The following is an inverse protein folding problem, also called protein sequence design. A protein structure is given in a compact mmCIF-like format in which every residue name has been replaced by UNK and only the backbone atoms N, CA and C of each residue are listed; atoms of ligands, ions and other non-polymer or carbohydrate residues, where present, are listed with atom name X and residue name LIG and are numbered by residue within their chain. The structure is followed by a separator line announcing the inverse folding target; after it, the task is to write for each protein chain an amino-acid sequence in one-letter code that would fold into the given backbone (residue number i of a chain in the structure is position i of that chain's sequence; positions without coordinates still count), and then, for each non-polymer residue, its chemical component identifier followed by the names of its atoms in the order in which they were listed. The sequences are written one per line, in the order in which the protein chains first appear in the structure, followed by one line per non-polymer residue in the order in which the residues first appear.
data_IF_608846944229
#
_entry.id   IF_608846944229
#
_cell.length_a   1.000
_cell.length_b   1.000
_cell.length_c   1.000
_cell.angle_alpha   90.00
_cell.angle_beta   90.00
_cell.angle_gamma   90.00
#
_symmetry.space_group_name_H-M   'P 1'
#
loop_
_entity.id
_entity.type
_entity.pdbx_description
1 polymer ?
#
# COMPACT_ATOMS: atom_id res chain seq x y z
N UNK A 1 3.43 -12.83 -13.52
CA UNK A 1 4.52 -13.41 -14.07
C UNK A 1 5.60 -13.69 -13.08
N UNK A 2 6.72 -14.81 -13.67
CA UNK A 2 7.76 -15.17 -12.61
C UNK A 2 9.22 -15.67 -13.32
N UNK A 3 10.20 -15.61 -12.61
CA UNK A 3 11.31 -16.17 -12.78
C UNK A 3 12.07 -17.92 -11.77
N UNK A 4 12.34 -18.32 -12.59
CA UNK A 4 12.90 -20.12 -12.40
C UNK A 4 14.49 -19.69 -12.38
N UNK A 5 14.84 -19.42 -10.97
CA UNK A 5 16.19 -19.76 -11.05
C UNK A 5 16.93 -20.83 -10.38
N UNK A 6 17.57 -21.68 -11.08
CA UNK A 6 18.70 -22.62 -10.72
C UNK A 6 20.34 -22.45 -10.34
N UNK A 7 20.47 -23.27 -9.00
CA UNK A 7 21.68 -23.91 -8.68
C UNK A 7 22.36 -22.08 -8.89
N UNK A 8 21.91 -21.05 -7.91
CA UNK A 8 22.53 -19.52 -8.06
C UNK A 8 23.46 -19.90 -7.29
N UNK A 9 24.57 -19.40 -7.34
CA UNK A 9 26.25 -19.24 -6.87
C UNK A 9 27.14 -20.55 -7.30
N UNK A 10 26.57 -21.27 -8.40
CA UNK A 10 27.53 -22.07 -8.89
C UNK A 10 27.69 -21.96 -10.11
N UNK A 11 28.81 -22.73 -10.63
CA UNK A 11 28.98 -22.25 -12.28
C UNK A 11 28.16 -22.29 -13.64
N UNK A 12 27.19 -23.09 -13.01
CA UNK A 12 26.06 -23.63 -14.30
C UNK A 12 24.44 -23.14 -13.44
N UNK A 13 24.44 -21.69 -13.37
CA UNK A 13 23.37 -20.83 -13.03
C UNK A 13 22.56 -20.90 -14.26
N UNK A 14 21.36 -20.94 -14.55
CA UNK A 14 20.29 -20.99 -15.12
C UNK A 14 19.19 -20.10 -14.70
N UNK A 15 18.93 -18.95 -15.56
CA UNK A 15 17.56 -18.23 -15.19
C UNK A 15 16.69 -18.71 -16.60
N UNK A 16 15.00 -18.86 -16.08
CA UNK A 16 13.59 -18.97 -16.86
C UNK A 16 13.03 -17.76 -16.88
N UNK A 17 12.37 -17.20 -17.24
CA UNK A 17 11.26 -16.19 -17.22
C UNK A 17 10.08 -16.53 -18.30
N UNK A 18 9.01 -16.31 -17.39
CA UNK A 18 7.76 -15.92 -18.51
C UNK A 18 6.54 -16.11 -16.77
N UNK A 19 5.27 -16.28 -17.51
CA UNK A 19 3.95 -16.96 -16.78
C UNK A 19 4.11 -18.17 -16.39
N UNK A 20 3.66 -18.38 -15.23
CA UNK A 20 3.75 -19.40 -14.56
C UNK A 20 2.83 -21.05 -15.15
N UNK A 21 2.02 -20.53 -16.47
CA UNK A 21 1.86 -21.34 -17.86
C UNK A 21 2.40 -22.17 -18.16
N UNK A 22 3.22 -21.31 -19.05
CA UNK A 22 4.31 -21.30 -19.56
C UNK A 22 5.47 -22.22 -18.59
N UNK A 23 6.01 -22.26 -17.61
CA UNK A 23 7.21 -22.47 -16.67
C UNK A 23 6.20 -23.97 -16.16
N UNK A 24 4.50 -24.25 -16.63
CA UNK A 24 4.35 -25.74 -16.28
C UNK A 24 4.88 -26.63 -17.39
N UNK A 25 4.60 -25.78 -18.48
CA UNK A 25 4.40 -26.77 -19.93
C UNK A 25 6.29 -26.53 -20.07
N UNK A 26 6.89 -25.85 -19.87
CA UNK A 26 8.29 -26.18 -20.23
C UNK A 26 9.22 -27.19 -18.85
N UNK A 27 8.74 -26.89 -17.70
CA UNK A 27 9.33 -28.27 -16.72
C UNK A 27 8.55 -29.47 -16.41
N UNK A 28 7.49 -29.22 -16.92
CA UNK A 28 7.01 -31.16 -17.14
C UNK A 28 7.65 -31.55 -18.30
N UNK A 29 8.36 -30.85 -19.64
CA UNK A 29 9.28 -32.30 -20.43
C UNK A 29 10.80 -32.00 -19.83
N UNK A 30 11.40 -30.89 -19.21
CA UNK A 30 12.56 -30.86 -19.02
C UNK A 30 12.94 -31.61 -17.43
N UNK A 31 12.55 -31.64 -17.00
CA UNK A 31 12.33 -32.37 -14.97
C UNK A 31 13.68 -31.75 -14.23
N UNK A 32 13.87 -30.81 -14.46
CA UNK A 32 15.02 -29.85 -13.78
C UNK A 32 15.36 -30.48 -12.61
N UNK A 33 16.51 -30.90 -11.79
CA UNK A 33 17.33 -31.06 -10.76
C UNK A 33 18.07 -30.29 -9.84
N UNK A 34 18.15 -30.36 -8.42
CA UNK A 34 18.64 -29.22 -7.72
C UNK A 34 17.87 -28.19 -7.32
N UNK A 35 18.45 -27.38 -6.74
CA UNK A 35 18.26 -26.10 -5.84
C UNK A 35 17.52 -24.92 -7.06
N UNK A 36 16.31 -24.57 -6.83
CA UNK A 36 15.38 -24.06 -7.60
C UNK A 36 14.69 -22.78 -6.93
N UNK A 37 15.03 -21.64 -6.86
CA UNK A 37 14.68 -20.30 -6.33
C UNK A 37 13.32 -20.14 -7.40
N UNK A 38 12.07 -19.84 -6.98
CA UNK A 38 10.75 -19.03 -7.64
C UNK A 38 10.43 -18.00 -7.25
N UNK A 39 10.60 -16.65 -8.40
CA UNK A 39 10.41 -15.56 -7.89
C UNK A 39 8.73 -15.30 -8.74
N UNK A 40 7.85 -15.01 -7.85
CA UNK A 40 6.61 -14.77 -8.63
C UNK A 40 6.09 -12.95 -7.95
N UNK A 41 5.88 -12.56 -9.54
CA UNK A 41 5.14 -11.31 -9.31
C UNK A 41 4.03 -11.29 -8.72
N UNK A 42 3.41 -10.41 -7.37
CA UNK A 42 2.75 -10.11 -6.86
C UNK A 42 1.89 -9.91 -7.53
N UNK A 43 0.45 -10.30 -7.17
CA UNK A 43 -1.09 -9.43 -7.93
C UNK A 43 -0.84 -7.84 -7.89
N UNK A 44 -1.47 -7.49 -8.80
CA UNK A 44 -1.37 -6.29 -8.90
C UNK A 44 -2.82 -6.13 -7.87
N UNK A 45 -3.59 -6.05 -6.57
CA UNK A 45 -4.18 -5.58 -6.15
C UNK A 45 -5.39 -4.65 -7.55
N UNK A 46 -6.15 -5.71 -8.08
CA UNK A 46 -7.47 -5.09 -8.91
C UNK A 46 -8.06 -4.97 -7.61
N UNK A 47 -8.08 -4.31 -6.62
CA UNK A 47 -8.88 -3.61 -5.92
C UNK A 47 -10.21 -3.42 -6.78
N UNK A 48 -11.36 -3.77 -7.15
CA UNK A 48 -12.83 -3.30 -7.50
C UNK A 48 -12.76 -2.72 -6.08
N UNK A 49 -12.31 -1.73 -5.63
CA UNK A 49 -12.42 -0.16 -4.25
C UNK A 49 -13.95 -1.26 -3.93
N UNK A 50 -13.71 -2.11 -2.99
CA UNK A 50 -14.56 -2.27 -1.97
C UNK A 50 -15.52 -1.23 -1.59
N UNK A 51 -16.78 -1.27 -1.71
CA UNK A 51 -17.63 0.27 -1.33
C UNK A 51 -17.43 0.54 0.02
N UNK A 52 -16.62 -0.13 1.05
CA UNK A 52 -16.12 0.57 2.58
C UNK A 52 -14.99 1.18 1.98
N UNK A 53 -14.37 0.74 1.12
CA UNK A 53 -12.75 1.43 0.92
C UNK A 53 -13.15 2.81 0.02
N UNK A 54 -14.04 3.23 -0.58
CA UNK A 54 -14.07 4.31 -1.32
C UNK A 54 -15.40 5.22 -0.70
N UNK A 55 -16.02 4.49 0.61
CA UNK A 55 -16.17 5.52 1.59
C UNK A 55 -15.62 5.48 2.47
N UNK A 56 -14.05 4.88 3.24
CA UNK A 56 -13.11 5.67 3.53
C UNK A 56 -12.54 6.57 2.68
N UNK A 57 -12.54 6.67 1.56
CA UNK A 57 -11.65 7.52 0.87
C UNK A 57 -12.65 8.94 0.96
N UNK A 58 -13.65 8.85 0.44
CA UNK A 58 -13.98 9.72 0.36
C UNK A 58 -14.14 10.75 1.67
N UNK A 59 -14.41 10.10 2.97
CA UNK A 59 -14.70 10.77 3.84
C UNK A 59 -13.18 10.88 4.62
N UNK A 60 -11.89 10.34 4.37
CA UNK A 60 -10.73 10.94 4.85
C UNK A 60 -10.09 12.07 3.45
N UNK A 61 -10.74 12.39 2.18
CA UNK A 61 -10.65 13.41 1.20
C UNK A 61 -11.37 14.60 1.83
N UNK A 62 -12.61 14.55 2.24
CA UNK A 62 -13.24 15.77 3.25
C UNK A 62 -12.60 16.47 3.98
N UNK A 63 -11.83 15.19 4.94
CA UNK A 63 -11.42 16.36 6.07
C UNK A 63 -10.05 16.54 5.76
N UNK A 64 -9.13 16.15 4.99
CA UNK A 64 -7.95 16.66 4.44
C UNK A 64 -8.58 18.01 3.59
N UNK A 65 -9.46 18.05 2.82
CA UNK A 65 -9.92 19.21 2.18
C UNK A 65 -10.53 20.54 3.09
N UNK A 66 -10.67 19.97 4.17
CA UNK A 66 -10.91 21.14 5.66
C UNK A 66 -9.65 21.10 6.37
N UNK A 67 -8.33 20.80 5.91
CA UNK A 67 -7.38 21.18 6.44
C UNK A 67 -7.14 20.30 7.99
N UNK A 68 -7.62 19.16 8.10
CA UNK A 68 -7.31 18.16 9.20
C UNK A 68 -5.67 17.64 9.21
N UNK A 69 -5.19 17.49 9.50
CA UNK A 69 -3.41 16.42 9.33
C UNK A 69 -4.18 15.14 9.43
N UNK A 70 -3.46 14.66 9.36
CA UNK A 70 -3.35 13.00 8.51
C UNK A 70 -3.97 12.23 10.06
N UNK A 71 -2.69 12.56 11.37
CA UNK A 71 -3.26 11.52 12.41
C UNK A 71 -4.54 11.98 12.97
N UNK A 72 -5.54 13.20 12.66
CA UNK A 72 -6.48 13.48 12.95
C UNK A 72 -7.13 13.20 12.10
N UNK A 73 -7.72 13.38 11.08
CA UNK A 73 -8.52 12.70 10.10
C UNK A 73 -8.70 11.11 10.32
N UNK A 74 -7.59 10.19 10.33
CA UNK A 74 -7.63 8.74 10.63
C UNK A 74 -7.87 8.69 11.70
N UNK A 75 -8.30 9.21 12.90
CA UNK A 75 -8.71 8.82 14.27
C UNK A 75 -10.18 9.40 13.80
N UNK A 76 -10.82 10.29 13.43
CA UNK A 76 -12.07 10.79 12.66
C UNK A 76 -12.51 9.60 12.44
N UNK A 77 -12.45 8.94 10.80
CA UNK A 77 -12.84 8.11 10.31
C UNK A 77 -12.98 6.63 11.13
N UNK A 78 -11.23 6.09 11.74
CA UNK A 78 -11.62 5.13 12.20
C UNK A 78 -12.62 4.74 13.38
N UNK A 79 -12.76 6.16 13.89
CA UNK A 79 -14.10 6.19 14.96
C UNK A 79 -15.35 6.20 14.31
N UNK A 80 -15.67 6.87 13.53
CA UNK A 80 -16.71 6.87 13.22
C UNK A 80 -17.12 5.37 11.96
N UNK A 81 -16.58 4.90 11.72
CA UNK A 81 -17.01 3.59 10.53
C UNK A 81 -16.47 2.42 11.25
N UNK A 82 -16.03 2.65 13.05
CA UNK A 82 -15.63 1.44 13.45
C UNK A 82 -14.47 0.54 12.81
N UNK A 83 -13.88 1.53 11.81
CA UNK A 83 -12.66 0.51 11.05
C UNK A 83 -11.64 0.42 12.11
N UNK A 84 -10.71 -0.38 11.60
CA UNK A 84 -9.65 -0.80 12.44
C UNK A 84 -8.49 0.62 11.89
N UNK A 85 -8.06 1.57 13.30
CA UNK A 85 -7.47 2.29 12.66
C UNK A 85 -5.72 2.35 11.96
N UNK A 86 -5.23 1.23 12.26
CA UNK A 86 -4.36 0.85 10.80
C UNK A 86 -4.82 0.72 9.50
N UNK A 87 -5.50 0.19 9.19
CA UNK A 87 -6.53 0.19 7.88
C UNK A 87 -6.46 1.40 7.30
N UNK A 88 -6.71 2.20 8.32
CA UNK A 88 -7.49 3.82 7.88
C UNK A 88 -6.32 4.53 7.45
N UNK A 89 -5.08 4.31 8.23
CA UNK A 89 -3.89 4.99 8.26
C UNK A 89 -2.99 4.51 6.87
N UNK A 90 -3.48 3.43 6.71
CA UNK A 90 -2.69 2.85 5.16
C UNK A 90 -3.07 3.43 3.86
N UNK A 91 -4.70 3.86 4.25
CA UNK A 91 -5.54 4.14 3.02
C UNK A 91 -4.96 5.63 2.60
N UNK A 92 -4.83 6.89 4.36
CA UNK A 92 -4.85 7.90 4.36
C UNK A 92 -3.18 7.97 3.85
N UNK A 93 -2.16 7.19 4.26
CA UNK A 93 -0.85 7.24 3.45
C UNK A 93 -0.88 7.25 2.04
N UNK A 94 -1.56 6.14 1.65
CA UNK A 94 -1.80 6.09 0.08
C UNK A 94 -1.74 7.04 -0.68
N UNK A 95 -3.33 7.76 -0.16
CA UNK A 95 -3.70 8.63 -0.50
C UNK A 95 -3.23 9.89 -0.80
N UNK A 96 -2.01 10.48 0.41
CA UNK A 96 -0.84 11.08 0.45
C UNK A 96 0.22 10.98 -0.02
N UNK A 97 0.26 9.91 -0.35
CA UNK A 97 1.64 9.69 -0.90
C UNK A 97 1.42 10.04 -2.22
N UNK A 98 1.00 10.29 -3.17
CA UNK A 98 0.89 10.34 -4.86
C UNK A 98 1.40 12.43 -4.40
N UNK A 99 1.21 13.03 -3.91
CA UNK A 99 1.17 14.88 -3.80
C UNK A 99 1.97 15.11 -1.89
N UNK A 100 3.11 15.28 -2.83
CA UNK A 100 3.97 16.98 -1.92
C UNK A 100 5.07 16.18 -0.96
N UNK A 101 6.28 16.43 -1.16
CA UNK A 101 7.33 16.92 -0.04
C UNK A 101 7.44 18.55 -0.09
N UNK A 102 7.59 18.59 1.51
CA UNK A 102 7.27 20.19 2.05
C UNK A 102 5.99 20.52 3.01
N UNK A 103 5.79 21.44 3.39
CA UNK A 103 6.66 22.41 3.97
C UNK A 103 6.64 22.66 5.61
N UNK A 104 7.24 22.51 6.78
CA UNK A 104 6.65 23.03 7.91
C UNK A 104 6.05 24.48 8.16
N UNK A 105 5.40 25.02 8.52
CA UNK A 105 4.69 26.57 9.37
C UNK A 105 3.99 26.26 10.36
N UNK A 106 4.76 26.82 11.67
CA UNK A 106 4.56 27.31 12.96
C UNK A 106 2.93 28.01 13.18
N UNK A 107 1.91 27.66 13.73
CA UNK A 107 1.51 28.90 14.66
C UNK A 107 1.16 28.73 15.70
N UNK A 108 1.10 28.35 17.13
CA UNK A 108 0.54 28.65 17.98
C UNK A 108 0.06 30.19 18.32
N UNK A 109 -1.37 30.21 18.07
CA UNK A 109 -2.17 31.04 18.75
C UNK A 109 -2.78 30.91 19.66
N UNK A 110 -2.39 31.06 20.76
CA UNK A 110 -3.61 31.18 21.74
C UNK A 110 -4.48 32.30 22.17
N UNK A 111 -5.69 31.89 21.22
CA UNK A 111 -6.82 33.42 22.00
C UNK A 111 -7.19 32.84 23.02
N UNK A 112 -6.52 33.58 24.41
CA UNK A 112 -7.13 33.63 25.39
C UNK A 112 -8.41 34.91 25.39
N UNK A 113 -9.73 34.07 25.40
CA UNK A 113 -11.14 35.23 25.64
C UNK A 113 -11.40 35.09 27.50
N UNK A 114 -11.17 36.01 27.58
CA UNK A 114 -12.03 36.43 28.73
C UNK A 114 -12.67 37.15 28.96
N UNK A 115 -13.47 38.01 28.83
CA UNK A 115 -14.93 38.38 29.19
C UNK A 115 -14.99 39.68 30.10
N UNK A 116 -15.47 40.80 29.31
CA UNK A 116 -16.10 42.00 30.37
C UNK A 116 -17.15 41.11 31.43
N UNK A 117 -17.14 41.51 32.82
CA UNK A 117 -17.74 42.19 33.61
C UNK A 117 -16.90 42.63 34.28
#
# INVERSE_FOLDING_TARGET
QCVIAREMTKIHEEFWMGTLGEAKSEFAQRSPKGEITLLIRGSEDQSAESPLETELESQLQDLFSNGHRLSEAVKLVSERMAVKKRTVYALALRMHGSGHKSEKTHSDVNDDVHLSD
#
